data_IF_325550612704
#
_entry.id   IF_325550612704
#
_cell.length_a   1.000
_cell.length_b   1.000
_cell.length_c   1.000
_cell.angle_alpha   90.00
_cell.angle_beta   90.00
_cell.angle_gamma   90.00
#
_symmetry.space_group_name_H-M   'P 1'
#
loop_
_entity.id
_entity.type
_entity.pdbx_description
1 polymer ?
#
# COMPACT_ATOMS: atom_id res chain seq x y z
N UNK A 1 -5.75 -6.15 2.54
CA UNK A 1 -4.45 -6.29 1.22
C UNK A 1 -3.48 -7.18 2.44
N UNK A 2 -2.40 -7.61 1.64
CA UNK A 2 -1.26 -8.42 1.83
C UNK A 2 0.04 -7.86 2.09
N UNK A 3 1.05 -7.96 3.38
CA UNK A 3 1.91 -7.41 2.93
C UNK A 3 3.37 -8.86 3.22
N UNK A 4 4.75 -8.73 2.54
CA UNK A 4 5.79 -8.81 3.18
C UNK A 4 6.80 -7.87 3.46
N UNK A 5 7.36 -8.43 4.81
CA UNK A 5 8.32 -7.57 5.17
C UNK A 5 10.02 -7.88 4.66
N UNK A 6 11.18 -7.05 4.61
CA UNK A 6 12.46 -7.56 3.82
C UNK A 6 12.34 -9.15 3.14
N UNK A 7 11.30 -9.42 2.15
CA UNK A 7 11.50 -10.21 1.14
C UNK A 7 12.81 -10.42 0.39
N UNK A 8 13.09 -11.62 -0.45
CA UNK A 8 14.45 -11.73 -0.57
C UNK A 8 14.29 -10.99 -2.32
N UNK A 9 15.48 -10.14 -3.08
CA UNK A 9 14.84 -10.01 -4.40
C UNK A 9 13.86 -8.33 -4.48
N UNK A 10 13.21 -8.45 -5.76
CA UNK A 10 12.85 -6.98 -6.28
C UNK A 10 11.68 -6.69 -5.19
N UNK A 11 11.76 -5.51 -4.38
CA UNK A 11 10.54 -5.19 -3.86
C UNK A 11 8.90 -5.24 -4.74
N UNK A 12 9.19 -4.68 -5.86
CA UNK A 12 7.98 -4.73 -6.68
C UNK A 12 7.55 -6.03 -6.90
N UNK A 13 8.57 -7.00 -7.39
CA UNK A 13 7.72 -8.61 -7.44
C UNK A 13 7.29 -8.88 -6.50
N UNK A 14 7.98 -9.26 -5.42
CA UNK A 14 7.45 -9.11 -3.75
C UNK A 14 5.52 -8.76 -3.79
N UNK A 15 5.90 -7.85 -3.80
CA UNK A 15 4.47 -7.07 -3.72
C UNK A 15 3.34 -7.46 -4.93
N UNK A 16 3.56 -7.61 -6.16
CA UNK A 16 2.87 -8.58 -6.53
C UNK A 16 2.86 -10.04 -6.84
N UNK A 17 3.62 -10.30 -5.82
CA UNK A 17 3.30 -12.28 -5.27
C UNK A 17 2.49 -12.09 -4.61
N UNK A 18 2.66 -11.28 -3.67
CA UNK A 18 2.35 -11.20 -2.05
C UNK A 18 0.50 -10.68 -2.52
N UNK A 19 0.33 -10.05 -3.46
CA UNK A 19 -1.20 -9.85 -3.98
C UNK A 19 -1.33 -11.00 -4.53
N UNK A 20 -0.99 -11.14 -5.56
CA UNK A 20 -1.68 -12.80 -6.10
C UNK A 20 -1.83 -14.17 -5.41
N UNK A 21 -0.71 -14.39 -4.85
CA UNK A 21 -0.86 -15.58 -4.03
C UNK A 21 -2.03 -15.47 -2.93
N UNK A 22 -2.29 -14.06 -2.57
CA UNK A 22 -3.41 -14.12 -1.24
C UNK A 22 -4.81 -13.31 -1.90
N UNK A 23 -4.82 -13.49 -3.56
CA UNK A 23 -5.85 -12.63 -3.47
C UNK A 23 -6.53 -11.31 -3.31
N UNK A 24 -5.28 -10.97 -2.73
CA UNK A 24 -5.80 -9.09 -2.31
C UNK A 24 -5.66 -8.16 -3.07
N UNK A 25 -6.47 -7.38 -3.21
CA UNK A 25 -6.80 -6.16 -4.27
C UNK A 25 -5.63 -5.44 -4.24
N UNK A 26 -4.43 -5.63 -3.23
CA UNK A 26 -3.47 -4.61 -2.72
C UNK A 26 -2.39 -5.52 -2.49
N UNK A 27 -1.43 -5.50 -3.18
CA UNK A 27 0.05 -5.85 -2.32
C UNK A 27 1.02 -5.49 -1.81
N UNK A 28 1.89 -4.93 -0.75
CA UNK A 28 2.57 -4.30 -0.52
C UNK A 28 4.25 -5.21 -0.03
N UNK A 29 5.09 -5.02 -0.55
CA UNK A 29 6.35 -5.38 -0.18
C UNK A 29 7.48 -3.84 0.51
N UNK A 30 7.93 -4.13 2.04
CA UNK A 30 9.24 -3.34 2.45
C UNK A 30 9.94 -4.06 2.53
N UNK A 31 11.10 -2.95 2.34
CA UNK A 31 12.10 -3.40 2.96
C UNK A 31 13.10 -2.28 4.11
N UNK A 32 13.55 -2.74 5.18
CA UNK A 32 14.05 -2.31 6.47
C UNK A 32 15.25 -1.34 6.00
N UNK A 33 15.63 0.06 6.31
CA UNK A 33 16.54 0.79 6.29
C UNK A 33 16.76 1.71 6.86
N UNK A 34 17.34 1.21 7.89
CA UNK A 34 17.10 2.12 9.93
C UNK A 34 16.06 2.21 10.16
N UNK A 35 15.61 3.35 10.50
CA UNK A 35 14.07 3.20 11.13
C UNK A 35 12.76 3.63 10.11
N UNK A 36 13.39 3.68 9.03
CA UNK A 36 12.37 3.58 7.83
C UNK A 36 12.09 2.55 7.38
N UNK A 37 10.69 2.10 6.55
CA UNK A 37 10.63 0.83 5.46
C UNK A 37 10.33 1.80 3.96
N UNK A 38 11.40 1.47 3.07
CA UNK A 38 11.48 1.51 1.87
C UNK A 38 10.21 0.53 1.56
N UNK A 39 9.17 1.41 0.59
CA UNK A 39 8.05 0.11 0.50
C UNK A 39 7.84 0.40 -1.00
N UNK A 40 7.20 -1.08 -2.00
CA UNK A 40 6.91 -1.11 -3.19
C UNK A 40 5.17 -1.50 -2.83
N UNK A 41 3.94 -0.90 -3.65
CA UNK A 41 2.55 -1.42 -3.37
C UNK A 41 2.35 -1.34 -5.02
N UNK A 42 1.56 -2.82 -5.36
CA UNK A 42 0.92 -3.14 -6.34
C UNK A 42 -0.54 -3.02 -6.37
N UNK A 43 -1.50 -2.86 -6.97
CA UNK A 43 -2.87 -3.17 -7.13
C UNK A 43 -3.42 -3.45 -8.68
N UNK A 44 -4.82 -4.33 -8.71
CA UNK A 44 -5.26 -4.16 -9.57
C UNK A 44 -6.69 -3.45 -9.88
N UNK A 45 -7.19 -3.13 -9.25
CA UNK A 45 -8.13 -2.18 -8.57
C UNK A 45 -8.84 -1.00 -7.91
N UNK A 46 -7.35 -0.78 -7.48
CA UNK A 46 -7.44 0.36 -6.14
C UNK A 46 -6.44 1.77 -6.80
N UNK A 47 -6.83 2.74 -6.47
CA UNK A 47 -5.88 4.15 -6.87
C UNK A 47 -4.60 3.79 -5.61
N UNK A 48 -3.30 3.39 -5.80
CA UNK A 48 -2.57 3.87 -4.97
C UNK A 48 -2.06 4.91 -4.65
N UNK A 49 -1.86 5.91 -6.09
CA UNK A 49 -1.44 7.10 -6.06
C UNK A 49 -2.23 7.93 -5.08
N UNK A 50 -3.37 8.20 -5.62
CA UNK A 50 -4.29 8.84 -4.43
C UNK A 50 -4.21 8.20 -3.13
N UNK A 51 -4.15 7.27 -2.56
CA UNK A 51 -3.84 6.80 -1.36
C UNK A 51 -2.63 7.29 -0.98
N UNK A 52 -1.49 6.83 -1.52
CA UNK A 52 -0.19 7.26 -1.04
C UNK A 52 -0.01 9.07 -1.04
N UNK A 53 -0.34 10.08 -1.73
CA UNK A 53 -0.33 11.44 -2.00
C UNK A 53 -1.26 11.90 -0.42
N UNK A 54 -2.32 11.23 0.09
CA UNK A 54 -3.14 11.63 1.08
C UNK A 54 -2.39 11.07 2.28
N UNK A 55 -2.13 10.20 2.34
CA UNK A 55 -1.33 9.49 3.27
C UNK A 55 0.23 10.42 3.26
N UNK A 56 0.90 10.09 2.75
CA UNK A 56 2.18 11.31 3.01
C UNK A 56 1.92 12.93 3.15
N UNK A 57 0.37 13.31 2.72
CA UNK A 57 0.54 14.75 3.24
C UNK A 57 -0.08 14.83 4.78
N UNK A 58 -0.79 13.96 5.16
CA UNK A 58 -0.75 13.96 6.39
C UNK A 58 -0.66 13.39 7.33
N UNK A 59 1.08 12.63 7.32
CA UNK A 59 1.62 12.18 8.09
C UNK A 59 3.31 12.39 7.62
N UNK A 60 3.28 13.85 6.94
CA UNK A 60 4.38 14.53 6.36
C UNK A 60 5.85 13.51 6.21
N UNK A 61 5.12 12.61 5.60
CA UNK A 61 6.05 11.05 4.78
C UNK A 61 6.35 11.38 3.38
N UNK A 62 7.01 10.48 2.49
CA UNK A 62 6.86 10.56 0.85
C UNK A 62 6.44 9.41 0.60
N UNK A 63 5.28 9.62 -0.36
CA UNK A 63 5.05 8.44 -1.27
C UNK A 63 3.98 8.76 -2.70
N UNK A 64 4.06 8.33 -3.67
CA UNK A 64 3.41 8.16 -4.73
C UNK A 64 3.97 7.09 -5.89
N UNK A 65 2.94 7.52 -7.10
CA UNK A 65 3.36 6.43 -8.08
C UNK A 65 2.17 7.03 -9.16
N UNK A 66 2.16 5.52 -10.05
CA UNK A 66 0.96 5.44 -10.86
C UNK A 66 0.16 4.59 -10.18
N UNK A 67 -1.71 4.65 -10.63
CA UNK A 67 -2.37 4.15 -10.14
C UNK A 67 -2.25 2.68 -9.60
N UNK A 68 -1.45 1.47 -10.14
CA UNK A 68 -1.55 0.32 -9.90
C UNK A 68 -0.32 -0.13 -9.19
N UNK A 69 0.79 0.89 -9.42
CA UNK A 69 2.21 0.60 -9.10
C UNK A 69 2.40 2.02 -8.74
N UNK A 70 3.19 1.90 -7.07
CA UNK A 70 3.76 3.05 -6.30
C UNK A 70 4.61 2.87 -5.28
N UNK A 71 5.30 3.68 -4.35
CA UNK A 71 5.88 3.52 -3.59
C UNK A 71 6.07 4.50 -2.92
N UNK A 72 6.26 4.09 -1.52
CA UNK A 72 6.44 5.19 -0.25
C UNK A 72 7.79 5.16 0.64
N UNK A 73 8.44 5.50 1.08
CA UNK A 73 9.03 6.04 2.66
C UNK A 73 8.61 6.49 3.59
N UNK A 74 8.17 5.56 4.50
CA UNK A 74 7.68 5.94 6.03
C UNK A 74 8.90 5.40 7.26
N UNK A 75 8.47 6.03 8.25
CA UNK A 75 9.02 5.36 9.52
C UNK A 75 8.49 4.27 10.00
N UNK A 76 9.37 3.47 10.78
CA UNK A 76 8.92 2.21 11.07
C UNK A 76 7.44 2.13 11.98
N UNK A 77 7.49 3.20 12.84
CA UNK A 77 6.48 3.79 14.26
C UNK A 77 5.27 4.02 13.39
N UNK A 78 5.48 4.30 12.04
CA UNK A 78 4.06 4.82 11.48
C UNK A 78 3.27 3.43 10.53
N UNK A 79 4.06 2.37 10.46
CA UNK A 79 3.37 1.12 9.56
C UNK A 79 2.23 0.50 9.84
N UNK A 80 1.68 -0.20 11.61
CA UNK A 80 0.72 -0.37 11.80
C UNK A 80 -0.39 1.00 11.03
N UNK A 81 -0.33 2.01 11.44
CA UNK A 81 -1.21 3.18 10.85
C UNK A 81 -1.48 3.04 9.73
N UNK A 82 0.06 2.36 8.77
CA UNK A 82 -0.36 2.38 6.80
C UNK A 82 -1.16 1.37 6.92
N UNK A 83 -1.03 0.35 7.28
CA UNK A 83 -1.68 -0.95 7.32
C UNK A 83 -3.28 -1.43 7.28
N UNK A 84 -3.51 -0.02 8.30
CA UNK A 84 -5.29 -0.13 9.10
C UNK A 84 -5.45 1.15 7.87
N UNK A 85 -5.31 1.79 7.98
CA UNK A 85 -5.49 3.28 6.87
C UNK A 85 -5.56 2.69 5.39
N UNK A 86 -4.46 1.62 4.89
CA UNK A 86 -4.98 1.54 3.71
C UNK A 86 -5.91 0.14 3.53
N UNK A 87 -6.15 -0.20 4.43
CA UNK A 87 -7.14 -1.41 4.64
C UNK A 87 -8.63 -0.46 4.83
N UNK A 88 -8.32 0.45 5.06
CA UNK A 88 -9.55 1.12 5.32
C UNK A 88 -10.49 1.85 4.47
N UNK A 89 -9.37 2.38 3.61
CA UNK A 89 -9.71 2.78 1.70
C UNK A 89 -10.01 1.95 0.97
N UNK A 90 -9.34 0.66 1.07
CA UNK A 90 -9.75 -0.46 0.24
C UNK A 90 -11.31 -1.36 0.85
N UNK A 91 -10.76 -0.90 1.85
CA UNK A 91 -12.79 -1.24 2.34
C UNK A 91 -13.96 -0.21 1.78
N UNK A 92 -13.50 0.87 1.52
CA UNK A 92 -14.43 2.29 1.35
C UNK A 92 -14.88 1.64 -0.18
N UNK A 93 -13.99 1.44 -0.88
CA UNK A 93 -14.24 1.21 -2.65
C UNK A 93 -14.81 0.21 -2.88
N UNK A 94 -14.69 -1.22 -2.16
CA UNK A 94 -15.24 -2.14 -2.16
C UNK A 94 -17.04 -1.81 -1.70
N UNK A 95 -17.20 -1.25 -0.78
CA UNK A 95 -18.53 -0.47 -0.38
C UNK A 95 -19.14 0.97 -1.08
N UNK A 96 -18.96 0.81 -2.37
CA UNK A 96 -19.65 2.01 -2.69
C UNK A 96 -21.04 2.01 -2.34
N UNK A 97 -21.50 3.50 -2.28
CA UNK A 97 -22.83 3.81 -1.85
C UNK A 97 -23.66 2.90 -1.98
N UNK A 98 -24.57 2.72 -1.67
CA UNK A 98 -25.98 1.56 -2.55
C UNK A 98 -26.44 2.89 -3.06
N UNK A 99 -26.78 2.67 -4.02
CA UNK A 99 -26.95 3.72 -5.08
C UNK A 99 -29.16 3.21 -4.38
N UNK A 100 -29.42 4.06 -3.72
CA UNK A 100 -31.13 3.83 -3.92
C UNK A 100 -31.63 4.94 -4.84
N UNK A 101 -31.96 4.58 -5.83
CA UNK A 101 -32.73 4.84 -7.40
C UNK A 101 -33.84 3.51 -7.27
#
# INVERSE_FOLDING_TARGET
>A
MAYVVNPPGPLGLAANLARGLTESPVGVAAEERGDLYVMSLRSSQVDLNQFLRDFARRHSVSGGGHKNAAGARIPKRLFDVFVEELNSYISRLRWGPVSSQ
#
